data_IF_629163729014
#
_entry.id   IF_629163729014
#
_cell.length_a   1.000
_cell.length_b   1.000
_cell.length_c   1.000
_cell.angle_alpha   90.00
_cell.angle_beta   90.00
_cell.angle_gamma   90.00
#
_symmetry.space_group_name_H-M   'P 1'
#
loop_
_entity.id
_entity.type
_entity.pdbx_description
1 polymer ?
#
# COMPACT_ATOMS: atom_id res chain seq x y z
N UNK A 1 -4.06 7.44 -1.77
CA UNK A 1 -4.92 8.19 -0.90
C UNK A 1 -4.75 9.31 0.07
N UNK A 2 -5.45 10.64 0.50
CA UNK A 2 -5.13 11.38 1.22
C UNK A 2 -5.69 10.70 2.55
N UNK A 3 -5.09 10.94 3.79
CA UNK A 3 -5.45 10.21 5.04
C UNK A 3 -5.38 10.73 6.30
N UNK A 4 -5.82 11.33 7.43
CA UNK A 4 -5.16 11.24 8.73
C UNK A 4 -4.59 10.70 9.34
N UNK A 5 -3.19 10.87 9.74
CA UNK A 5 -2.15 9.66 10.16
C UNK A 5 -3.18 8.82 11.46
N UNK A 6 -2.53 7.69 12.00
CA UNK A 6 -3.15 6.98 13.22
C UNK A 6 -2.62 8.13 14.28
N UNK A 7 -3.58 7.96 15.20
CA UNK A 7 -3.33 8.78 16.21
C UNK A 7 -2.35 7.87 17.16
N UNK A 8 -0.94 8.46 18.02
CA UNK A 8 -0.14 7.61 18.62
C UNK A 8 0.95 7.21 17.50
N UNK A 9 0.99 7.32 16.57
CA UNK A 9 2.04 6.51 15.44
C UNK A 9 3.31 7.62 16.25
N UNK A 10 3.25 9.00 16.59
CA UNK A 10 4.29 9.77 16.83
C UNK A 10 4.50 10.72 15.77
N UNK A 11 3.72 10.92 14.97
CA UNK A 11 4.07 11.45 13.54
C UNK A 11 2.86 12.56 13.70
N UNK A 12 1.93 12.73 14.03
CA UNK A 12 0.39 13.20 14.49
C UNK A 12 0.90 14.43 14.24
N UNK A 13 1.37 15.28 13.93
CA UNK A 13 1.33 16.80 13.44
C UNK A 13 0.13 17.05 13.10
N UNK A 14 -0.97 18.12 14.30
CA UNK A 14 -2.35 18.10 13.73
C UNK A 14 -2.39 18.99 12.72
N UNK A 15 -3.27 18.01 11.61
CA UNK A 15 -4.34 18.84 11.04
C UNK A 15 -3.06 18.62 9.46
N UNK A 16 -2.33 17.80 9.44
CA UNK A 16 -1.51 17.43 7.93
C UNK A 16 -1.61 16.10 7.72
N UNK A 17 -1.89 16.03 6.32
CA UNK A 17 -2.69 14.85 5.89
C UNK A 17 -1.70 14.04 5.07
N UNK A 18 -1.70 12.67 5.39
CA UNK A 18 -0.62 12.24 4.32
C UNK A 18 -1.44 11.53 3.11
N UNK A 19 -0.21 11.38 2.21
CA UNK A 19 -0.38 11.48 0.39
C UNK A 19 0.39 9.91 1.02
N UNK A 20 -0.19 8.98 0.56
CA UNK A 20 0.48 7.57 -0.02
C UNK A 20 -0.47 6.82 -1.04
N UNK A 21 0.77 6.01 -1.21
CA UNK A 21 -0.18 4.54 -2.51
C UNK A 21 -0.97 3.63 -1.64
N UNK A 22 -2.10 3.00 -1.73
CA UNK A 22 -2.22 1.53 -1.66
C UNK A 22 -1.74 0.29 -2.53
N UNK A 23 -1.03 -0.05 -1.42
CA UNK A 23 -0.95 -1.34 -1.59
C UNK A 23 -1.41 -2.76 -1.55
N UNK A 24 -2.24 -3.12 -0.15
CA UNK A 24 -2.92 -3.85 0.18
C UNK A 24 -4.70 -3.43 0.73
N UNK A 25 -5.33 -3.84 0.27
CA UNK A 25 -7.22 -3.86 0.27
C UNK A 25 -7.44 -4.99 1.39
N UNK A 26 -8.87 -4.57 1.90
CA UNK A 26 -9.21 -5.50 2.49
C UNK A 26 -9.27 -6.96 1.82
N UNK A 27 -8.56 -8.08 3.43
CA UNK A 27 -8.98 -9.33 2.86
C UNK A 27 -7.66 -9.72 1.97
N UNK A 28 -6.52 -9.19 1.65
CA UNK A 28 -5.21 -9.23 0.97
C UNK A 28 -4.22 -9.06 2.21
N UNK A 29 -3.43 -10.06 1.88
CA UNK A 29 -1.87 -10.25 3.19
C UNK A 29 -0.63 -9.34 2.35
N UNK A 30 0.02 -8.05 2.75
CA UNK A 30 1.36 -7.91 2.72
C UNK A 30 2.38 -8.68 2.68
N UNK A 31 3.30 -8.99 2.11
CA UNK A 31 4.57 -9.11 2.61
C UNK A 31 5.77 -8.46 1.88
N UNK A 32 6.62 -8.52 2.66
CA UNK A 32 8.23 -8.32 2.16
C UNK A 32 9.43 -9.20 2.44
N UNK A 33 9.84 -9.37 1.09
CA UNK A 33 10.74 -10.52 1.01
C UNK A 33 11.76 -10.21 -0.14
N UNK A 34 13.12 -10.22 -0.01
CA UNK A 34 13.95 -9.75 -0.57
C UNK A 34 14.24 -8.62 -1.29
N UNK A 35 13.38 -7.46 -0.27
CA UNK A 35 13.73 -6.25 -1.17
C UNK A 35 12.24 -5.62 -2.09
N UNK A 36 11.84 -7.25 -2.25
CA UNK A 36 10.29 -6.46 -2.89
C UNK A 36 8.73 -7.02 -2.06
N UNK A 37 7.62 -6.28 -2.69
CA UNK A 37 6.86 -6.13 -2.16
C UNK A 37 5.78 -7.44 -2.93
N UNK A 38 5.00 -8.27 -2.02
CA UNK A 38 3.91 -8.87 -2.32
C UNK A 38 2.42 -9.14 -2.11
N UNK A 39 1.92 -9.62 -2.76
CA UNK A 39 0.36 -9.07 -2.00
C UNK A 39 -0.22 -10.67 -2.60
N UNK A 40 -1.15 -11.37 -1.40
CA UNK A 40 -1.81 -12.64 -1.71
C UNK A 40 -3.10 -12.23 -1.45
N UNK A 41 -3.96 -12.36 -2.09
CA UNK A 41 -5.50 -12.66 -1.99
C UNK A 41 -6.57 -13.79 -2.06
N UNK A 42 -7.16 -14.23 -0.89
CA UNK A 42 -8.27 -15.33 -0.91
C UNK A 42 -7.44 -16.21 -0.89
N UNK A 43 -6.59 -16.93 -0.47
CA UNK A 43 -5.48 -18.44 -0.48
C UNK A 43 -4.63 -18.09 -2.21
N UNK A 44 -5.41 -17.24 -2.66
CA UNK A 44 -3.98 -17.59 -3.70
C UNK A 44 -2.72 -17.61 -3.56
N UNK A 45 -1.79 -17.60 -4.37
CA UNK A 45 -0.36 -17.01 -4.70
C UNK A 45 0.40 -16.20 -3.95
N UNK A 46 1.30 -15.73 -3.40
CA UNK A 46 2.00 -14.45 -3.18
C UNK A 46 2.47 -13.76 -4.36
N UNK A 47 1.78 -12.95 -5.25
CA UNK A 47 2.37 -12.12 -6.55
C UNK A 47 3.41 -10.82 -6.03
N UNK A 48 4.46 -10.89 -6.59
CA UNK A 48 4.97 -10.00 -6.71
C UNK A 48 4.18 -8.39 -7.41
N UNK A 49 4.40 -7.46 -6.88
CA UNK A 49 4.00 -6.39 -7.63
C UNK A 49 4.98 -5.29 -7.91
N UNK A 50 4.81 -5.12 -9.11
CA UNK A 50 5.64 -4.42 -10.17
C UNK A 50 5.71 -2.62 -9.76
N UNK A 51 6.78 -1.76 -9.27
CA UNK A 51 6.48 -0.80 -9.06
C UNK A 51 7.14 0.42 -10.12
N UNK A 52 7.06 0.39 -10.86
CA UNK A 52 8.02 1.58 -11.90
C UNK A 52 7.74 3.20 -11.42
N UNK A 53 7.01 2.94 -9.93
CA UNK A 53 6.57 4.46 -9.56
C UNK A 53 7.34 4.32 -8.42
N UNK A 54 8.58 3.73 -8.23
CA UNK A 54 9.04 3.86 -7.01
C UNK A 54 10.61 4.30 -7.48
N UNK A 55 11.05 5.51 -6.60
CA UNK A 55 12.11 6.15 -7.21
C UNK A 55 13.17 4.79 -7.33
N UNK A 56 14.04 5.01 -8.71
CA UNK A 56 14.87 4.36 -8.91
C UNK A 56 16.27 4.79 -8.23
N UNK A 57 17.52 3.56 -7.94
CA UNK A 57 18.54 3.72 -7.96
C UNK A 57 19.26 4.35 -9.29
N UNK A 58 20.30 5.13 -9.03
CA UNK A 58 21.37 5.46 -10.33
C UNK A 58 21.53 4.07 -11.67
N UNK A 59 21.21 2.99 -11.67
CA UNK A 59 21.31 2.12 -12.45
C UNK A 59 20.48 1.64 -13.01
N UNK A 60 18.64 2.28 -12.66
CA UNK A 60 17.58 1.79 -13.47
C UNK A 60 16.86 0.89 -12.37
N UNK A 61 17.03 0.22 -11.40
CA UNK A 61 16.34 -0.94 -10.74
C UNK A 61 15.59 0.29 -9.75
N UNK A 62 14.13 -0.43 -9.66
CA UNK A 62 13.72 0.17 -8.21
C UNK A 62 14.38 -0.19 -7.04
N UNK A 63 14.39 1.25 -6.37
CA UNK A 63 15.05 0.99 -4.77
C UNK A 63 14.17 -0.31 -3.77
N UNK A 64 15.05 -1.27 -3.53
CA UNK A 64 14.37 -2.16 -2.42
C UNK A 64 13.67 -1.71 -1.36
N UNK A 65 12.30 -2.32 -1.47
CA UNK A 65 11.15 -2.08 0.02
C UNK A 65 12.07 -2.71 1.14
N UNK A 66 12.67 -2.43 2.44
CA UNK A 66 12.80 -2.79 3.24
C UNK A 66 12.08 -2.39 4.07
N UNK A 67 12.23 -2.79 5.53
CA UNK A 67 11.61 -2.74 6.50
C UNK A 67 12.24 -1.67 7.29
N UNK A 68 11.44 -0.61 7.99
CA UNK A 68 12.38 0.52 8.25
C UNK A 68 13.03 0.39 9.86
N UNK A 69 12.22 -0.27 10.40
CA UNK A 69 13.07 -1.08 12.01
C UNK A 69 13.17 -2.46 12.09
N UNK A 70 14.20 -2.63 12.94
CA UNK A 70 14.36 -4.16 12.77
C UNK A 70 13.53 -5.07 13.52
N UNK A 71 12.37 -4.53 14.09
CA UNK A 71 11.09 -5.45 14.85
C UNK A 71 9.90 -4.99 13.65
N UNK A 72 10.31 -4.84 12.91
CA UNK A 72 9.08 -4.88 11.46
C UNK A 72 8.22 -5.68 11.51
N UNK A 73 7.30 -5.98 11.35
CA UNK A 73 6.55 -7.32 10.84
C UNK A 73 6.89 -7.58 9.35
N UNK A 74 7.52 -8.69 8.67
CA UNK A 74 7.63 -8.65 7.34
C UNK A 74 6.03 -9.31 6.73
N UNK A 75 5.03 -9.50 7.45
CA UNK A 75 3.82 -9.68 6.89
C UNK A 75 2.61 -9.25 7.45
N UNK A 76 1.74 -8.18 6.75
CA UNK A 76 0.50 -7.87 7.46
C UNK A 76 -0.46 -8.48 6.82
N UNK A 77 -1.54 -8.43 7.74
CA UNK A 77 -3.05 -9.05 7.43
C UNK A 77 -4.24 -7.94 6.98
N UNK A 78 -4.51 -7.77 5.90
CA UNK A 78 -5.43 -6.36 6.20
C UNK A 78 -7.13 -7.29 6.27
N UNK A 79 -7.80 -6.23 7.19
CA UNK A 79 -8.93 -6.20 7.70
C UNK A 79 -9.96 -5.93 6.99
N UNK A 80 -11.34 -6.35 7.23
CA UNK A 80 -12.29 -5.96 6.25
C UNK A 80 -12.35 -4.46 5.99
N UNK A 81 -11.75 -3.82 6.73
CA UNK A 81 -11.97 -2.59 6.41
C UNK A 81 -10.64 -1.75 6.48
N UNK A 82 -9.58 -1.96 6.50
CA UNK A 82 -8.56 -1.68 6.82
C UNK A 82 -7.31 -1.70 5.10
N UNK A 83 -6.87 -0.67 5.35
CA UNK A 83 -5.92 -0.72 3.99
C UNK A 83 -4.47 -0.61 4.38
N UNK A 84 -3.39 -1.45 3.22
CA UNK A 84 -2.05 -0.74 3.54
C UNK A 84 -1.71 -0.01 2.48
N UNK A 85 -0.57 1.10 3.09
CA UNK A 85 -0.35 2.16 2.25
C UNK A 85 1.30 2.52 2.70
N UNK A 86 1.88 2.58 0.69
CA UNK A 86 3.46 2.98 1.21
C UNK A 86 3.24 4.40 0.73
N UNK A 87 4.90 5.14 0.62
CA UNK A 87 4.80 5.93 -0.25
C UNK A 87 6.38 5.69 -1.13
N UNK A 88 5.60 6.22 -2.18
CA UNK A 88 6.90 6.22 -3.24
C UNK A 88 8.50 6.07 -3.35
N UNK A 89 8.29 7.18 -2.32
CA UNK A 89 9.79 7.14 -1.83
C UNK A 89 9.94 5.97 -0.80
N UNK A 90 10.43 4.96 -1.12
CA UNK A 90 10.40 3.71 -0.02
C UNK A 90 11.37 3.88 1.06
N UNK A 91 12.55 4.46 0.94
CA UNK A 91 13.67 4.40 2.35
C UNK A 91 13.03 5.64 3.16
N UNK A 92 12.28 6.51 2.48
CA UNK A 92 12.10 7.92 3.53
C UNK A 92 10.94 7.93 3.25
N UNK A 93 9.79 6.97 3.75
CA UNK A 93 8.44 7.09 3.62
C UNK A 93 8.15 6.53 5.19
N UNK A 94 7.26 7.23 5.98
CA UNK A 94 6.75 7.17 7.00
C UNK A 94 5.10 6.48 6.28
N UNK A 95 5.19 5.36 6.75
CA UNK A 95 3.91 4.55 5.79
C UNK A 95 3.34 3.03 6.71
N UNK A 96 2.66 2.53 6.05
CA UNK A 96 1.72 1.23 6.73
C UNK A 96 3.12 0.10 7.72
N UNK A 97 4.37 0.14 6.87
CA UNK A 97 5.47 -0.58 7.69
C UNK A 97 5.80 0.24 8.66
N UNK A 98 5.40 0.99 9.30
CA UNK A 98 6.08 1.91 10.80
C UNK A 98 4.98 1.51 11.52
N UNK A 99 3.43 2.43 10.73
CA UNK A 99 2.08 2.03 11.51
C UNK A 99 1.44 1.26 11.34
N UNK A 100 1.60 0.29 10.58
CA UNK A 100 0.15 -0.81 10.20
C UNK A 100 -0.65 -0.27 9.39
N UNK A 101 -1.48 -1.46 9.26
CA UNK A 101 -2.54 -1.00 7.96
C UNK A 101 -3.42 0.33 8.85
N UNK A 102 -4.24 1.01 7.84
CA UNK A 102 -5.05 2.47 7.69
C UNK A 102 -6.46 1.79 7.81
N UNK A 103 -7.58 2.43 8.66
CA UNK A 103 -8.95 2.21 8.81
C UNK A 103 -9.42 3.11 7.33
N UNK A 104 -10.59 2.88 6.59
CA UNK A 104 -11.39 2.83 5.85
C UNK A 104 -11.58 4.09 6.04
N UNK A 105 -12.40 4.62 7.28
CA UNK A 105 -12.60 5.84 7.73
C UNK A 105 -11.87 7.15 8.21
N UNK A 106 -10.54 6.62 8.05
CA UNK A 106 -9.41 7.41 8.18
C UNK A 106 -9.14 8.08 6.52
N UNK A 107 -9.30 7.57 5.55
CA UNK A 107 -9.68 7.79 3.99
C UNK A 107 -10.35 9.30 3.65
N UNK A 108 -9.71 10.56 3.88
CA UNK A 108 -10.32 12.00 3.36
C UNK A 108 -10.40 11.66 1.80
N UNK A 109 -10.08 10.96 0.92
CA UNK A 109 -9.86 11.05 -0.49
C UNK A 109 -8.70 10.36 -1.41
N UNK A 110 -9.29 9.98 -2.11
CA UNK A 110 -8.61 10.05 -3.49
C UNK A 110 -7.56 10.67 -3.91
N UNK A 111 -6.45 10.50 -4.18
CA UNK A 111 -5.11 11.55 -4.40
C UNK A 111 -5.19 11.20 -6.18
N UNK A 112 -6.27 12.21 -6.50
CA UNK A 112 -6.40 12.43 -8.15
C UNK A 112 -5.68 13.98 -8.01
N UNK A 113 -4.52 13.98 -7.71
CA UNK A 113 -3.77 15.35 -7.54
C UNK A 113 -3.40 15.57 -9.24
N UNK A 114 -4.01 16.35 -10.00
CA UNK A 114 -4.13 16.80 -11.01
C UNK A 114 -4.54 18.71 -11.04
N UNK A 115 -5.71 18.72 -10.28
CA UNK A 115 -6.95 20.52 -9.97
C UNK A 115 -8.12 19.95 -9.25
N UNK A 116 -8.28 20.28 -8.01
CA UNK A 116 -9.75 20.50 -7.73
C UNK A 116 -10.94 20.45 -8.76
N UNK A 117 -11.79 19.36 -8.90
CA UNK A 117 -13.38 19.37 -7.28
C UNK A 117 -13.53 18.69 -6.84
N UNK A 118 -14.11 18.45 -5.47
CA UNK A 118 -14.54 17.12 -4.88
C UNK A 118 -15.35 16.68 -4.96
N UNK A 119 -16.03 16.49 -6.06
CA UNK A 119 -16.64 15.81 -6.63
C UNK A 119 -17.09 14.39 -7.36
N UNK A 120 -15.86 13.56 -6.62
CA UNK A 120 -15.19 12.09 -6.94
C UNK A 120 -15.19 11.77 -5.42
N UNK A 121 -15.90 11.13 -4.31
CA UNK A 121 -16.45 10.20 -3.42
C UNK A 121 -16.62 9.00 -4.48
N UNK A 122 -15.58 8.40 -4.72
CA UNK A 122 -15.30 7.19 -5.30
C UNK A 122 -15.58 5.65 -4.60
N UNK A 123 -16.28 4.43 -5.01
CA UNK A 123 -15.41 3.38 -4.26
C UNK A 123 -13.80 2.60 -4.62
N UNK A 124 -13.55 2.72 -3.68
CA UNK A 124 -11.87 2.56 -3.78
C UNK A 124 -11.27 1.17 -5.01
N UNK A 125 -11.04 1.51 -6.13
CA UNK A 125 -10.39 1.11 -7.17
C UNK A 125 -9.54 -0.01 -6.88
N UNK A 126 -10.16 -1.06 -6.80
CA UNK A 126 -8.65 -2.34 -6.35
C UNK A 126 -7.73 -2.10 -7.77
N UNK A 127 -6.37 -2.17 -6.98
CA UNK A 127 -5.29 -1.91 -7.39
C UNK A 127 -5.27 -3.32 -8.51
N UNK A 128 -4.72 -2.99 -10.00
CA UNK A 128 -5.01 -4.01 -11.00
C UNK A 128 -3.37 -4.82 -10.75
N UNK A 129 -3.39 -5.87 -10.34
CA UNK A 129 -2.34 -6.71 -10.48
C UNK A 129 -2.47 -7.72 -11.42
N UNK A 130 -2.27 -7.65 -12.82
CA UNK A 130 -2.67 -8.51 -13.81
C UNK A 130 -2.19 -10.13 -13.75
N UNK A 131 -1.15 -10.24 -12.91
CA UNK A 131 -0.59 -11.38 -11.97
C UNK A 131 -2.13 -12.54 -11.24
N UNK A 132 -2.40 -11.83 -10.92
CA UNK A 132 -3.59 -12.19 -9.65
C UNK A 132 -4.69 -12.75 -10.38
N UNK A 133 -4.92 -11.72 -11.52
CA UNK A 133 -6.23 -12.47 -11.87
C UNK A 133 -6.50 -13.98 -13.16
N UNK A 134 -4.68 -13.86 -13.50
CA UNK A 134 -4.13 -14.68 -14.59
C UNK A 134 -4.39 -16.05 -13.72
N UNK A 135 -3.95 -16.17 -12.65
CA UNK A 135 -3.83 -17.71 -11.84
C UNK A 135 -5.27 -18.04 -11.27
N UNK A 136 -6.17 -17.18 -10.73
CA UNK A 136 -7.50 -17.65 -10.87
C UNK A 136 -8.23 -17.90 -11.85
N UNK A 137 -7.59 -17.95 -13.47
CA UNK A 137 -8.37 -18.69 -14.47
C UNK A 137 -7.75 -19.78 -14.83
N UNK A 138 -6.60 -20.03 -13.97
CA UNK A 138 -6.06 -21.71 -14.31
C UNK A 138 -6.22 -22.57 -13.52
N UNK A 139 -7.21 -22.48 -12.23
CA UNK A 139 -7.99 -23.31 -11.26
C UNK A 139 -9.33 -23.78 -11.93
N UNK A 140 -9.77 -23.37 -12.68
CA UNK A 140 -10.89 -23.16 -13.49
C UNK A 140 -11.11 -24.16 -14.77
N UNK A 141 -10.49 -25.38 -15.21
CA UNK A 141 -10.42 -25.80 -16.06
C UNK A 141 -10.38 -27.27 -15.89
#
# INVERSE_FOLDING_TARGET
VVFEPPTGSGLDEPGIPYIKRIIGMPNDTVSLKNGRVFVTRNDASPVRIEEPYVVTEGDGSTAATLCPREDCPQTWIIGDHEFFVMGDNRPQSQDSRVFGPIEEDSILGRAWLRYFPLERIGLVERPDYPALDSEASAQGS
#
